data_IF_452050167486
#
_entry.id   IF_452050167486
#
_cell.length_a   1.000
_cell.length_b   1.000
_cell.length_c   1.000
_cell.angle_alpha   90.00
_cell.angle_beta   90.00
_cell.angle_gamma   90.00
#
_symmetry.space_group_name_H-M   'P 1'
#
loop_
_entity.id
_entity.type
_entity.pdbx_description
1 polymer ?
#
# COMPACT_ATOMS: atom_id res chain seq x y z
N UNK A 1 -13.85 26.59 14.95
CA UNK A 1 -15.12 25.54 14.70
C UNK A 1 -14.98 24.51 15.82
N UNK A 2 -15.10 23.26 15.37
CA UNK A 2 -14.85 22.40 16.82
C UNK A 2 -14.33 21.23 15.46
N UNK A 3 -13.35 20.60 15.80
CA UNK A 3 -12.45 20.14 15.41
C UNK A 3 -12.88 17.89 15.98
N UNK A 4 -13.22 17.53 14.62
CA UNK A 4 -13.78 15.59 14.87
C UNK A 4 -12.72 14.93 15.14
N UNK A 5 -12.20 14.78 16.16
CA UNK A 5 -11.34 13.43 16.24
C UNK A 5 -11.73 12.10 15.73
N UNK A 6 -11.48 11.27 15.26
CA UNK A 6 -11.42 9.56 14.97
C UNK A 6 -10.62 9.09 14.85
N UNK A 7 -10.27 7.85 15.84
CA UNK A 7 -9.41 6.94 15.81
C UNK A 7 -9.25 5.90 14.91
N UNK A 8 -8.93 5.22 14.34
CA UNK A 8 -8.97 3.93 13.62
C UNK A 8 -7.59 3.49 13.94
N UNK A 9 -7.90 1.96 14.61
CA UNK A 9 -6.76 1.07 14.51
C UNK A 9 -6.26 0.26 13.34
N UNK A 10 -5.19 -0.29 14.05
CA UNK A 10 -4.70 -1.77 12.83
C UNK A 10 -5.84 -2.62 12.66
N UNK A 11 -6.00 -3.20 13.92
CA UNK A 11 -7.08 -4.40 14.12
C UNK A 11 -8.40 -3.95 12.96
N UNK A 12 -8.90 -3.05 13.20
CA UNK A 12 -9.75 -2.46 12.50
C UNK A 12 -9.55 -2.49 10.97
N UNK A 13 -8.51 -1.83 10.91
CA UNK A 13 -8.20 -1.93 9.17
C UNK A 13 -8.03 -3.69 8.70
N UNK A 14 -7.35 -4.36 9.33
CA UNK A 14 -7.07 -5.35 8.77
C UNK A 14 -8.49 -6.50 9.28
N UNK A 15 -9.38 -6.28 9.71
CA UNK A 15 -10.68 -6.73 9.62
C UNK A 15 -11.53 -6.22 8.24
N UNK A 16 -11.13 -5.03 8.35
CA UNK A 16 -12.03 -4.16 6.61
C UNK A 16 -11.87 -4.77 5.43
N UNK A 17 -10.53 -5.16 5.29
CA UNK A 17 -9.59 -6.05 4.76
C UNK A 17 -9.88 -7.51 4.11
N UNK A 18 -9.91 -8.15 5.23
CA UNK A 18 -10.73 -9.63 5.43
C UNK A 18 -11.78 -10.01 5.33
N UNK A 19 -12.87 -9.34 5.18
CA UNK A 19 -14.38 -8.69 5.32
C UNK A 19 -14.49 -8.33 3.67
N UNK A 20 -13.75 -8.14 2.92
CA UNK A 20 -13.72 -7.51 1.43
C UNK A 20 -14.21 -6.12 1.37
N UNK A 21 -13.31 -5.16 2.58
CA UNK A 21 -13.94 -3.75 2.25
C UNK A 21 -13.21 -3.11 1.06
N UNK A 22 -12.11 -4.11 0.50
CA UNK A 22 -11.09 -3.60 -0.52
C UNK A 22 -11.16 -4.78 -1.61
N UNK A 23 -11.66 -5.01 -2.77
CA UNK A 23 -10.97 -5.58 -4.02
C UNK A 23 -9.55 -5.90 -4.17
N UNK A 24 -9.39 -6.76 -3.36
CA UNK A 24 -7.76 -7.18 -3.86
C UNK A 24 -7.36 -8.12 -5.38
N UNK A 25 -6.51 -7.34 -5.91
CA UNK A 25 -6.14 -7.98 -7.25
C UNK A 25 -5.84 -8.93 -7.71
N UNK A 26 -6.37 -9.81 -8.52
CA UNK A 26 -6.09 -11.30 -8.66
C UNK A 26 -4.27 -11.77 -8.31
N UNK A 27 -4.16 -12.71 -7.01
CA UNK A 27 -3.11 -13.38 -6.84
C UNK A 27 -2.21 -12.71 -5.61
N UNK A 28 -3.31 -11.36 -4.85
CA UNK A 28 -2.81 -10.95 -3.72
C UNK A 28 -3.76 -11.36 -2.51
N UNK A 29 -3.58 -11.88 -1.69
CA UNK A 29 -3.93 -12.55 -0.19
C UNK A 29 -3.14 -12.20 1.18
N UNK A 30 -4.47 -12.54 1.79
CA UNK A 30 -3.69 -12.23 3.77
C UNK A 30 -2.70 -10.88 3.82
N UNK A 31 -3.79 -10.14 3.00
CA UNK A 31 -2.85 -8.29 3.88
C UNK A 31 -2.91 -8.12 4.87
N UNK A 32 -1.80 -7.83 5.62
CA UNK A 32 -1.94 -7.40 7.27
C UNK A 32 -1.09 -5.91 7.43
N UNK A 33 -1.88 -5.01 7.72
CA UNK A 33 -0.93 -3.73 8.27
C UNK A 33 -0.81 -4.04 9.53
N UNK A 34 0.42 -2.78 9.86
CA UNK A 34 1.04 -2.97 11.06
C UNK A 34 1.33 -1.22 10.99
N UNK A 35 1.34 -0.36 11.97
CA UNK A 35 2.23 0.92 11.68
C UNK A 35 2.65 1.42 13.14
N UNK A 36 3.78 2.38 12.95
CA UNK A 36 4.36 2.31 14.17
C UNK A 36 4.73 4.20 14.01
N UNK A 37 5.13 5.32 14.72
CA UNK A 37 5.00 6.43 14.19
C UNK A 37 5.86 6.76 12.97
N UNK A 38 4.67 7.45 12.28
CA UNK A 38 4.98 8.24 10.61
C UNK A 38 5.25 6.81 9.95
N UNK A 39 5.23 5.72 10.56
CA UNK A 39 5.69 4.25 9.11
C UNK A 39 4.51 3.37 9.43
N UNK A 40 4.35 2.95 8.03
CA UNK A 40 3.29 1.74 7.69
C UNK A 40 4.18 0.51 7.60
N UNK A 41 3.72 -0.12 7.69
CA UNK A 41 4.30 -1.70 7.37
C UNK A 41 3.28 -2.77 6.80
N UNK A 42 2.91 -3.55 5.82
CA UNK A 42 2.11 -3.78 5.54
C UNK A 42 3.25 -5.42 4.30
N UNK A 43 1.91 -6.63 4.94
CA UNK A 43 3.11 -7.82 4.47
C UNK A 43 1.45 -8.09 3.63
N UNK A 44 1.57 -9.40 2.74
CA UNK A 44 0.87 -9.80 1.96
C UNK A 44 1.77 -11.41 1.29
N UNK A 45 0.57 -12.35 0.66
CA UNK A 45 0.96 -13.74 -0.04
C UNK A 45 0.59 -12.87 -1.30
N UNK A 46 1.85 -13.25 -2.27
CA UNK A 46 1.14 -13.05 -3.39
C UNK A 46 1.59 -14.29 -4.44
N UNK A 47 0.85 -14.72 -5.20
CA UNK A 47 1.03 -15.77 -6.22
C UNK A 47 1.27 -15.20 -7.51
N UNK A 48 2.43 -14.76 -7.68
CA UNK A 48 2.67 -14.47 -9.00
C UNK A 48 2.31 -15.28 -10.35
N UNK A 49 1.88 -16.65 -10.18
CA UNK A 49 1.37 -17.16 -11.37
C UNK A 49 -0.39 -16.78 -11.69
N UNK A 50 -1.03 -16.37 -10.56
CA UNK A 50 -2.07 -16.05 -10.64
C UNK A 50 -2.14 -14.42 -11.07
N UNK A 51 -1.13 -13.38 -10.74
CA UNK A 51 -0.98 -12.05 -11.02
C UNK A 51 -0.42 -12.08 -12.53
N UNK A 52 0.09 -13.30 -13.47
CA UNK A 52 0.23 -13.48 -14.45
C UNK A 52 -0.49 -14.12 -15.26
N UNK A 53 -1.73 -15.10 -14.98
CA UNK A 53 -2.60 -15.65 -15.95
C UNK A 53 -3.62 -14.00 -16.39
N UNK A 54 -3.74 -14.80 -18.00
CA UNK A 54 -4.32 -13.78 -18.61
C UNK A 54 -3.27 -13.36 -19.60
N UNK A 55 -2.23 -12.79 -18.96
CA UNK A 55 -1.48 -11.69 -19.37
C UNK A 55 -1.02 -12.33 -20.87
N UNK A 56 -0.83 -11.61 -22.00
CA UNK A 56 -0.24 -12.10 -23.14
C UNK A 56 1.01 -11.76 -23.57
N UNK A 57 1.34 -10.78 -22.48
CA UNK A 57 2.42 -9.53 -23.03
C UNK A 57 3.52 -10.10 -21.50
N UNK A 58 4.16 -11.06 -21.20
CA UNK A 58 4.64 -11.31 -19.70
C UNK A 58 6.27 -10.77 -19.95
N UNK A 59 5.76 -9.52 -18.57
CA UNK A 59 7.56 -9.01 -18.61
C UNK A 59 8.57 -10.29 -18.45
N UNK A 60 9.98 -9.75 -19.01
CA UNK A 60 11.00 -10.46 -18.51
C UNK A 60 11.62 -10.19 -17.00
N UNK A 61 11.25 -9.50 -16.77
CA UNK A 61 11.58 -9.45 -15.34
C UNK A 61 10.06 -10.15 -14.45
N UNK A 62 8.64 -10.49 -14.69
CA UNK A 62 7.77 -10.89 -13.98
C UNK A 62 7.93 -12.56 -14.29
N UNK A 63 8.77 -12.76 -15.32
CA UNK A 63 9.09 -14.11 -15.41
C UNK A 63 10.20 -14.81 -14.63
N UNK A 64 11.26 -14.25 -14.27
CA UNK A 64 11.83 -14.36 -13.09
C UNK A 64 10.70 -14.65 -11.66
N UNK A 65 9.60 -14.35 -11.53
CA UNK A 65 9.03 -14.74 -10.11
C UNK A 65 7.75 -15.38 -10.66
N UNK A 66 7.63 -16.39 -9.67
CA UNK A 66 6.82 -18.01 -10.21
C UNK A 66 6.35 -18.64 -8.85
N UNK A 67 5.35 -18.53 -8.42
CA UNK A 67 4.70 -19.11 -7.00
C UNK A 67 4.37 -17.98 -6.24
N UNK A 68 4.11 -18.87 -4.88
CA UNK A 68 3.78 -17.83 -3.76
C UNK A 68 4.77 -17.35 -3.18
N UNK A 69 4.80 -16.17 -2.77
CA UNK A 69 5.47 -15.21 -1.96
C UNK A 69 5.29 -14.52 -1.15
N UNK A 70 6.04 -14.42 -0.22
CA UNK A 70 5.23 -13.27 1.28
C UNK A 70 6.16 -11.61 0.71
N UNK A 71 5.57 -10.56 0.67
CA UNK A 71 5.97 -9.25 0.01
C UNK A 71 5.74 -8.96 1.55
N UNK A 72 6.33 -8.07 1.80
CA UNK A 72 7.16 -6.70 3.02
C UNK A 72 6.99 -5.37 2.25
N UNK A 73 6.16 -4.53 2.28
CA UNK A 73 6.37 -3.13 2.21
C UNK A 73 6.55 -2.46 3.31
N UNK A 74 7.15 -1.44 3.44
CA UNK A 74 7.61 -0.17 4.49
C UNK A 74 7.44 0.97 3.64
N UNK A 75 6.24 1.90 4.27
CA UNK A 75 5.96 3.02 4.20
C UNK A 75 5.78 3.86 5.08
N UNK A 76 6.46 5.77 4.61
CA UNK A 76 5.72 6.60 5.76
C UNK A 76 4.45 7.23 5.24
N UNK A 77 3.62 7.40 6.10
CA UNK A 77 2.45 7.86 5.55
C UNK A 77 2.06 9.88 6.18
N UNK A 78 1.43 10.46 5.79
CA UNK A 78 0.81 11.50 6.68
C UNK A 78 0.10 12.15 5.88
N UNK A 79 -0.81 12.64 6.57
CA UNK A 79 -1.50 13.76 6.04
C UNK A 79 -2.08 15.21 6.52
N UNK A 80 -1.90 16.65 5.91
CA UNK A 80 -1.79 17.47 6.75
C UNK A 80 -2.68 17.96 5.45
N UNK A 81 -3.62 19.80 5.83
CA UNK A 81 -4.38 20.52 4.65
C UNK A 81 -4.76 19.66 3.86
N UNK A 82 -6.04 18.48 4.32
CA UNK A 82 -6.54 17.88 3.27
C UNK A 82 -5.83 17.07 2.44
N UNK A 83 -4.48 16.73 2.40
CA UNK A 83 -3.90 16.40 1.42
C UNK A 83 -2.99 15.26 1.92
N UNK A 84 -3.00 13.92 1.48
CA UNK A 84 -2.50 12.70 2.25
C UNK A 84 -0.90 12.62 1.32
N UNK A 85 -0.56 12.25 1.92
CA UNK A 85 1.13 11.80 1.67
C UNK A 85 1.53 10.43 1.85
N UNK A 86 1.99 9.50 0.62
CA UNK A 86 2.47 8.42 1.14
C UNK A 86 3.93 8.12 0.18
N UNK A 87 4.62 7.36 1.00
CA UNK A 87 6.38 7.56 0.47
C UNK A 87 6.58 5.75 0.60
N UNK A 88 6.35 5.11 -0.27
CA UNK A 88 7.07 3.31 -0.19
C UNK A 88 8.64 3.63 -0.03
N UNK A 89 9.19 3.24 0.78
CA UNK A 89 10.73 3.39 1.69
C UNK A 89 11.32 1.73 1.01
N UNK A 90 10.81 1.05 1.48
CA UNK A 90 11.39 -0.35 1.09
C UNK A 90 10.09 -1.54 0.35
N UNK A 91 10.27 -2.37 0.18
CA UNK A 91 9.77 -3.66 -0.97
C UNK A 91 10.88 -5.12 -0.57
N UNK A 92 10.36 -5.80 0.13
CA UNK A 92 10.71 -7.34 -0.06
C UNK A 92 10.42 -8.26 -0.65
N UNK A 93 10.87 -9.66 -0.79
CA UNK A 93 10.02 -10.69 -1.06
C UNK A 93 10.80 -11.69 -0.59
N UNK A 94 10.13 -12.88 0.21
CA UNK A 94 10.72 -13.59 0.73
C UNK A 94 11.84 -13.00 1.79
N UNK A 95 11.86 -11.68 2.01
CA UNK A 95 12.98 -11.09 2.90
C UNK A 95 14.36 -10.90 2.03
N UNK A 96 14.25 -11.00 0.83
CA UNK A 96 14.75 -10.24 0.09
C UNK A 96 14.75 -9.21 -0.23
N UNK A 97 15.26 -7.96 -0.03
CA UNK A 97 15.34 -6.30 -0.11
C UNK A 97 14.96 -6.42 -1.70
N UNK A 98 14.29 -5.74 -2.46
CA UNK A 98 13.80 -5.27 -3.58
C UNK A 98 14.60 -4.00 -4.20
N UNK A 99 15.61 -4.12 -4.98
CA UNK A 99 16.16 -2.44 -5.29
C UNK A 99 15.40 -1.44 -5.71
N UNK A 100 15.60 -0.45 -5.43
CA UNK A 100 14.73 1.01 -5.65
C UNK A 100 14.72 1.10 -7.00
N UNK A 101 15.73 0.76 -7.31
CA UNK A 101 15.50 1.16 -9.28
C UNK A 101 14.81 0.17 -9.81
N UNK A 102 14.70 -1.03 -9.03
CA UNK A 102 13.84 -2.22 -10.01
C UNK A 102 12.13 -2.11 -9.76
N UNK A 103 12.13 -1.30 -8.46
CA UNK A 103 10.69 -0.77 -8.14
C UNK A 103 10.56 0.39 -8.86
N UNK A 104 10.81 1.41 -9.03
CA UNK A 104 10.90 2.75 -9.72
C UNK A 104 10.45 2.10 -11.17
N UNK A 105 11.50 0.78 -11.53
CA UNK A 105 10.89 0.68 -13.30
C UNK A 105 9.59 -0.09 -13.21
N UNK A 106 9.43 -1.06 -12.46
CA UNK A 106 8.32 -1.56 -12.41
C UNK A 106 6.89 -0.86 -12.25
N UNK A 107 7.03 0.14 -11.04
CA UNK A 107 5.90 1.08 -10.99
C UNK A 107 5.39 2.17 -12.76
N UNK A 108 6.71 2.37 -13.08
CA UNK A 108 6.35 3.45 -14.21
C UNK A 108 6.30 2.37 -15.86
N UNK A 109 6.79 1.43 -15.63
CA UNK A 109 6.24 0.26 -16.55
C UNK A 109 5.36 -0.39 -16.79
N UNK A 110 4.54 -0.68 -15.63
CA UNK A 110 3.22 -1.09 -15.46
C UNK A 110 2.50 -0.88 -14.30
N UNK A 111 2.34 0.16 -13.51
CA UNK A 111 1.22 -0.01 -12.82
C UNK A 111 0.64 2.02 -13.22
N UNK A 112 1.44 2.61 -13.71
CA UNK A 112 1.57 4.06 -14.20
C UNK A 112 1.06 4.25 -15.51
N UNK A 113 0.81 2.72 -16.21
CA UNK A 113 -0.02 3.03 -17.82
C UNK A 113 -1.62 2.76 -17.68
N UNK A 114 -2.15 2.24 -16.18
CA UNK A 114 -3.25 1.80 -15.89
C UNK A 114 -3.50 2.53 -14.90
N UNK A 115 -2.79 3.22 -13.64
CA UNK A 115 -2.93 4.30 -12.86
C UNK A 115 -2.45 5.40 -12.79
N UNK A 116 -2.92 6.30 -13.60
CA UNK A 116 -1.69 7.74 -14.14
C UNK A 116 -1.93 8.30 -12.39
N UNK A 117 -1.03 8.22 -11.86
CA UNK A 117 -0.86 8.80 -10.23
C UNK A 117 -0.97 8.15 -8.73
N UNK A 118 -0.50 6.56 -9.49
CA UNK A 118 0.37 5.83 -8.62
C UNK A 118 1.61 5.67 -9.29
N UNK A 119 2.40 5.80 -7.87
CA UNK A 119 4.07 6.12 -7.54
C UNK A 119 4.58 5.40 -6.69
N UNK A 120 5.76 5.43 -6.50
CA UNK A 120 6.34 5.22 -5.12
C UNK A 120 6.08 6.08 -3.91
N UNK A 121 5.59 7.09 -4.64
CA UNK A 121 5.25 8.49 -3.85
C UNK A 121 4.58 8.90 -4.64
N UNK A 122 3.31 9.01 -3.55
CA UNK A 122 1.78 8.93 -3.71
C UNK A 122 1.15 10.34 -3.10
N UNK A 123 0.69 11.70 -4.17
CA UNK A 123 -0.52 12.39 -3.06
C UNK A 123 -1.61 12.52 -4.15
N UNK A 124 -2.56 12.67 -2.77
CA UNK A 124 -3.86 12.18 -3.00
C UNK A 124 -4.83 13.29 -1.92
N UNK A 125 -6.02 13.69 -2.45
CA UNK A 125 -6.94 14.69 -1.31
C UNK A 125 -7.76 13.91 -0.59
N UNK A 126 -7.51 13.89 0.88
CA UNK A 126 -8.43 13.54 1.55
C UNK A 126 -9.75 13.30 0.94
N UNK A 127 -10.61 12.50 1.86
CA UNK A 127 -11.71 12.34 1.77
C UNK A 127 -12.77 13.04 2.79
N UNK A 128 -14.21 12.90 2.83
CA UNK A 128 -14.98 13.08 4.08
C UNK A 128 -14.27 14.32 4.85
N UNK A 129 -13.76 15.40 4.27
CA UNK A 129 -13.05 16.53 4.80
C UNK A 129 -11.93 16.23 5.74
N UNK A 130 -11.19 15.11 5.88
CA UNK A 130 -9.94 15.22 7.07
C UNK A 130 -9.36 16.22 6.44
N UNK A 131 -8.73 16.87 7.39
CA UNK A 131 -7.89 17.77 7.28
C UNK A 131 -6.48 17.19 7.54
N UNK A 132 -6.08 16.65 8.64
CA UNK A 132 -4.98 15.72 9.03
C UNK A 132 -5.12 14.25 9.42
N UNK A 133 -3.81 13.27 9.57
CA UNK A 133 -3.52 12.13 9.65
C UNK A 133 -2.37 12.16 10.43
N UNK A 134 -2.36 11.55 11.39
CA UNK A 134 -1.40 11.30 12.17
C UNK A 134 -1.29 9.46 12.26
N UNK A 135 -0.07 9.13 11.57
CA UNK A 135 0.42 7.49 12.31
C UNK A 135 0.93 7.50 13.41
N UNK A 136 0.26 6.35 14.00
CA UNK A 136 1.41 5.86 15.19
C UNK A 136 1.17 4.71 15.85
N UNK A 137 1.50 3.98 16.99
CA UNK A 137 1.38 2.43 17.02
C UNK A 137 0.16 1.76 16.70
N UNK A 138 0.10 1.13 15.76
CA UNK A 138 -1.16 0.84 15.52
C UNK A 138 -2.23 0.99 15.59
N UNK A 139 -2.27 2.46 15.40
CA UNK A 139 -3.17 3.76 15.31
C UNK A 139 -2.71 4.37 14.69
N UNK A 140 -3.71 5.19 13.78
CA UNK A 140 -3.92 6.46 13.50
C UNK A 140 -5.38 7.22 13.91
N UNK A 141 -4.75 8.68 14.29
CA UNK A 141 -5.25 9.76 14.55
C UNK A 141 -5.71 10.47 13.40
N UNK A 142 -7.38 10.42 13.10
CA UNK A 142 -7.83 11.58 11.78
C UNK A 142 -8.60 12.45 12.12
N UNK A 143 -8.37 13.89 12.27
CA UNK A 143 -9.09 15.24 12.29
C UNK A 143 -9.47 15.54 11.12
N UNK A 144 -10.95 16.32 11.73
CA UNK A 144 -11.85 17.15 10.84
C UNK A 144 -11.76 18.59 10.66
N UNK A 145 -12.24 19.32 9.37
CA UNK A 145 -12.44 20.48 9.26
C UNK A 145 -13.57 20.69 8.60
#
# INVERSE_FOLDING_TARGET
MPHRSTQINADEVNAWFREGGFKLPQGVEKVVFHSKPETIEANATVDFDAVKQGKKNLNPLLSMFSGVHDVQVTANGSADQGTGHVNIQTVSIDGVGVPHLALELFVNKYIKPKYPGVGLENQFKMPDRIDSATVGNDNTVLTQR
#
